data_IF_492197770449
#
_entry.id   IF_492197770449
#
_cell.length_a   1.000
_cell.length_b   1.000
_cell.length_c   1.000
_cell.angle_alpha   90.00
_cell.angle_beta   90.00
_cell.angle_gamma   90.00
#
_symmetry.space_group_name_H-M   'P 1'
#
loop_
_entity.id
_entity.type
_entity.pdbx_description
1 polymer ?
#
# COMPACT_ATOMS: atom_id res chain seq x y z
N UNK A 1 50.78 -91.44 30.95
CA UNK A 1 50.61 -91.66 29.78
C UNK A 1 49.26 -91.74 29.45
N UNK A 2 48.78 -90.89 28.40
CA UNK A 2 47.36 -91.00 27.75
C UNK A 2 46.15 -92.00 27.84
N UNK A 3 45.53 -91.61 28.54
CA UNK A 3 44.08 -92.56 27.99
C UNK A 3 42.69 -91.78 28.69
N UNK A 4 41.44 -91.21 28.37
CA UNK A 4 40.43 -91.21 26.87
C UNK A 4 39.37 -91.88 28.24
N UNK A 5 37.91 -90.98 27.82
CA UNK A 5 36.69 -91.25 27.57
C UNK A 5 36.05 -90.87 29.19
N UNK A 6 34.87 -90.25 29.13
CA UNK A 6 33.74 -90.36 28.28
C UNK A 6 32.58 -90.49 29.45
N UNK A 7 31.93 -89.52 30.39
CA UNK A 7 30.28 -89.99 30.39
C UNK A 7 29.80 -88.58 30.81
N UNK A 8 28.96 -87.25 30.56
CA UNK A 8 28.47 -86.72 30.31
C UNK A 8 27.34 -87.19 30.00
N UNK A 9 26.63 -87.36 31.08
CA UNK A 9 24.73 -87.82 31.03
C UNK A 9 24.31 -86.58 31.14
N UNK A 10 23.74 -86.90 30.70
CA UNK A 10 21.99 -85.97 30.67
C UNK A 10 21.24 -85.76 31.97
N UNK A 11 20.12 -84.73 32.62
CA UNK A 11 19.07 -84.39 32.04
C UNK A 11 18.55 -82.97 32.15
N UNK A 12 17.45 -82.59 31.64
CA UNK A 12 16.98 -81.20 31.97
C UNK A 12 15.97 -81.23 33.00
N UNK A 13 15.55 -80.43 33.78
CA UNK A 13 14.71 -79.38 33.15
C UNK A 13 14.77 -77.79 33.64
N UNK A 14 14.09 -76.87 32.15
CA UNK A 14 12.50 -75.95 32.98
C UNK A 14 13.36 -74.71 32.93
N UNK A 15 13.16 -73.83 32.25
CA UNK A 15 12.74 -72.27 33.05
C UNK A 15 12.64 -71.29 31.55
N UNK A 16 11.59 -70.94 30.79
CA UNK A 16 11.23 -69.82 30.33
C UNK A 16 12.18 -68.69 29.71
N UNK A 17 11.99 -68.62 28.46
CA UNK A 17 12.31 -67.56 27.78
C UNK A 17 10.96 -67.35 27.20
N UNK A 18 9.55 -66.19 27.25
CA UNK A 18 9.87 -65.23 27.00
C UNK A 18 10.06 -64.68 25.84
N UNK A 19 8.81 -64.30 24.79
CA UNK A 19 8.90 -63.22 23.74
C UNK A 19 9.54 -62.86 22.60
N UNK A 20 9.36 -63.71 22.02
CA UNK A 20 10.02 -63.57 20.64
C UNK A 20 9.28 -64.50 19.24
N UNK A 21 7.26 -64.17 19.49
CA UNK A 21 6.68 -64.34 18.25
C UNK A 21 5.30 -63.59 18.57
N UNK A 22 5.67 -62.34 18.24
CA UNK A 22 4.70 -61.61 17.78
C UNK A 22 5.36 -60.59 16.36
N UNK A 23 4.94 -60.80 15.02
CA UNK A 23 5.69 -59.87 14.08
C UNK A 23 4.23 -60.11 13.11
N UNK A 24 3.35 -59.11 13.65
CA UNK A 24 2.77 -58.29 12.84
C UNK A 24 2.68 -58.57 11.49
N UNK A 25 1.34 -59.26 11.20
CA UNK A 25 0.47 -59.63 10.23
C UNK A 25 -0.18 -58.30 9.58
N UNK A 26 0.80 -57.74 8.92
CA UNK A 26 0.39 -56.44 8.17
C UNK A 26 -0.49 -56.29 7.22
N UNK A 27 -1.88 -56.34 7.96
CA UNK A 27 -3.04 -56.48 6.86
C UNK A 27 -2.79 -54.52 6.34
N UNK A 28 -2.32 -54.80 4.80
CA UNK A 28 -2.06 -53.71 3.98
C UNK A 28 -3.99 -53.45 3.55
N UNK A 29 -4.42 -52.56 4.52
CA UNK A 29 -5.75 -52.08 4.43
C UNK A 29 -5.85 -51.18 2.79
N UNK A 30 -5.98 -51.88 1.89
CA UNK A 30 -6.35 -51.44 0.23
C UNK A 30 -7.23 -50.11 0.74
N UNK A 31 -6.80 -48.96 0.79
CA UNK A 31 -7.65 -47.71 1.04
C UNK A 31 -8.25 -47.69 -0.42
N UNK A 32 -9.88 -47.76 -0.30
CA UNK A 32 -10.79 -48.28 -1.32
C UNK A 32 -10.37 -47.22 -2.24
N UNK A 33 -9.91 -47.29 -3.70
CA UNK A 33 -9.61 -46.70 -4.35
C UNK A 33 -10.99 -45.23 -4.53
N UNK A 34 -12.31 -45.00 -4.08
CA UNK A 34 -13.26 -44.27 -3.85
C UNK A 34 -12.59 -43.36 -2.79
N UNK A 35 -11.91 -43.64 -1.29
CA UNK A 35 -11.56 -42.76 -0.23
C UNK A 35 -10.40 -42.22 -1.27
N UNK A 36 -9.62 -42.76 -2.08
CA UNK A 36 -8.16 -42.05 -2.63
C UNK A 36 -8.47 -40.92 -3.15
N UNK A 37 -9.76 -41.07 -4.30
CA UNK A 37 -10.74 -39.89 -5.32
C UNK A 37 -11.53 -38.85 -4.27
N UNK A 38 -12.29 -39.45 -3.31
CA UNK A 38 -12.77 -38.35 -2.29
C UNK A 38 -11.99 -37.23 -2.04
N UNK A 39 -10.74 -37.79 -1.68
CA UNK A 39 -9.54 -36.79 -0.59
C UNK A 39 -9.56 -36.18 -1.67
N UNK A 40 -8.54 -36.70 -3.30
CA UNK A 40 -8.16 -36.03 -4.25
C UNK A 40 -9.48 -34.75 -4.77
N UNK A 41 -10.63 -34.91 -4.54
CA UNK A 41 -12.04 -34.46 -4.63
C UNK A 41 -11.37 -33.13 -3.53
N UNK A 42 -11.64 -33.63 -2.76
CA UNK A 42 -11.89 -32.78 -1.89
C UNK A 42 -10.63 -31.78 -1.48
N UNK A 43 -9.30 -32.18 -1.92
CA UNK A 43 -8.29 -31.49 -2.26
C UNK A 43 -7.98 -30.29 -2.89
N UNK A 44 -8.59 -30.71 -4.59
CA UNK A 44 -8.74 -30.41 -5.55
C UNK A 44 -9.90 -29.04 -5.46
N UNK A 45 -11.26 -29.28 -4.68
CA UNK A 45 -11.46 -27.99 -4.22
C UNK A 45 -11.11 -27.21 -3.74
N UNK A 46 -10.16 -27.61 -2.54
CA UNK A 46 -9.80 -26.83 -1.60
C UNK A 46 -8.49 -25.93 -1.82
N UNK A 47 -7.92 -26.47 -3.12
CA UNK A 47 -7.49 -25.42 -3.89
C UNK A 47 -7.94 -24.41 -4.74
N UNK A 48 -8.68 -24.79 -5.47
CA UNK A 48 -9.52 -23.90 -6.02
C UNK A 48 -10.10 -22.96 -5.40
N UNK A 49 -10.64 -23.03 -4.27
CA UNK A 49 -11.56 -21.96 -3.54
C UNK A 49 -10.38 -21.43 -2.08
N UNK A 50 -9.23 -21.82 -2.46
CA UNK A 50 -7.90 -20.93 -1.92
C UNK A 50 -7.65 -20.06 -2.75
N UNK A 51 -7.77 -20.56 -3.56
CA UNK A 51 -6.86 -18.73 -4.71
C UNK A 51 -8.07 -17.87 -4.93
N UNK A 52 -8.90 -17.97 -4.69
CA UNK A 52 -10.03 -17.15 -4.63
C UNK A 52 -9.97 -16.13 -3.39
N UNK A 53 -9.64 -16.71 -2.61
CA UNK A 53 -9.59 -15.97 -0.84
C UNK A 53 -8.53 -15.63 -0.75
N UNK A 54 -6.63 -15.82 -0.92
CA UNK A 54 -5.60 -15.27 -0.96
C UNK A 54 -5.50 -13.99 -2.02
N UNK A 55 -5.82 -12.81 -1.41
CA UNK A 55 -5.46 -11.51 -1.86
C UNK A 55 -4.02 -11.49 -2.16
N UNK A 56 -3.45 -11.68 -4.01
CA UNK A 56 -2.41 -11.52 -4.42
C UNK A 56 -1.49 -10.57 -3.91
N UNK A 57 -0.51 -10.74 -2.45
CA UNK A 57 0.44 -10.17 -2.50
C UNK A 57 1.31 -10.33 -3.79
N UNK A 58 1.53 -9.25 -4.30
CA UNK A 58 2.17 -8.50 -5.51
C UNK A 58 1.83 -7.63 -5.60
N UNK A 59 2.37 -6.02 -5.95
CA UNK A 59 3.41 -5.47 -5.24
C UNK A 59 3.41 -4.70 -4.37
N UNK A 60 4.14 -4.66 -3.47
CA UNK A 60 4.69 -3.39 -2.54
C UNK A 60 5.82 -2.93 -3.60
N UNK A 61 5.14 -1.95 -4.51
CA UNK A 61 5.75 -1.01 -5.16
C UNK A 61 6.47 -0.22 -4.23
N UNK A 62 7.66 0.04 -3.41
CA UNK A 62 8.23 0.85 -2.64
C UNK A 62 7.62 2.11 -3.07
N UNK A 63 6.71 2.10 -1.77
CA UNK A 63 5.66 3.28 -1.05
C UNK A 63 6.62 4.59 -1.81
N UNK A 64 7.25 5.67 -2.27
CA UNK A 64 8.45 6.55 -2.49
C UNK A 64 7.57 7.16 -1.37
N UNK A 65 8.75 7.11 0.19
CA UNK A 65 8.47 7.78 1.48
C UNK A 65 8.02 8.69 1.18
N UNK A 66 6.70 9.29 1.72
CA UNK A 66 5.77 10.16 1.27
C UNK A 66 6.50 11.44 2.00
N UNK A 67 7.16 11.81 2.90
CA UNK A 67 8.05 12.84 3.52
C UNK A 67 8.98 13.55 3.40
N UNK A 68 9.76 12.44 2.18
CA UNK A 68 11.46 13.14 1.38
C UNK A 68 10.96 13.86 0.79
N UNK A 69 11.66 15.05 0.61
CA UNK A 69 11.34 16.45 -0.09
C UNK A 69 11.59 15.48 -1.58
N UNK A 70 10.31 15.89 -2.10
CA UNK A 70 10.62 15.77 -3.99
C UNK A 70 11.23 16.62 -4.89
N UNK A 71 11.69 16.88 -5.83
CA UNK A 71 12.27 17.53 -6.61
C UNK A 71 11.37 17.61 -8.05
N UNK A 72 10.22 18.18 -8.51
CA UNK A 72 8.90 18.06 -9.16
C UNK A 72 9.75 18.77 -10.64
N UNK A 73 9.82 18.37 -12.04
CA UNK A 73 10.57 19.47 -12.93
C UNK A 73 9.54 18.29 -13.98
N UNK A 74 7.85 18.56 -13.95
CA UNK A 74 7.30 18.34 -15.51
C UNK A 74 6.55 19.22 -15.17
N UNK A 75 5.42 19.36 -16.54
CA UNK A 75 4.54 20.06 -17.04
C UNK A 75 3.15 19.81 -16.89
N UNK A 76 2.93 21.15 -16.20
CA UNK A 76 1.01 20.48 -15.23
C UNK A 76 0.34 21.02 -16.20
N UNK A 77 -0.75 20.41 -16.31
CA UNK A 77 -2.23 20.96 -17.27
C UNK A 77 -3.26 21.17 -16.15
N UNK A 78 -4.23 22.12 -16.70
CA UNK A 78 -5.37 22.14 -15.94
C UNK A 78 -5.91 21.49 -16.35
N UNK A 79 -6.70 21.01 -15.19
CA UNK A 79 -7.73 19.35 -15.41
C UNK A 79 -8.73 19.15 -13.97
N UNK A 80 -9.69 19.01 -14.68
CA UNK A 80 -10.77 19.11 -13.88
C UNK A 80 -10.88 17.37 -13.07
N UNK A 81 -10.08 16.23 -13.37
CA UNK A 81 -10.39 14.95 -12.95
C UNK A 81 -8.74 14.85 -12.61
N UNK A 82 -8.52 13.57 -12.16
CA UNK A 82 -6.73 13.17 -12.12
C UNK A 82 -7.07 11.90 -12.24
N UNK A 83 -6.39 11.73 -13.81
CA UNK A 83 -5.83 11.23 -14.71
C UNK A 83 -4.93 10.14 -14.72
N UNK A 84 -3.86 10.39 -13.65
CA UNK A 84 -2.90 10.08 -13.22
C UNK A 84 -1.28 11.25 -13.47
N UNK A 85 -2.18 12.01 -14.86
CA UNK A 85 -0.81 13.08 -15.24
C UNK A 85 -0.62 13.83 -13.81
N UNK A 86 0.37 14.98 -14.57
CA UNK A 86 0.59 16.00 -13.46
C UNK A 86 -0.57 17.13 -13.84
N UNK A 87 -1.59 17.64 -12.96
CA UNK A 87 -2.80 18.18 -13.13
C UNK A 87 -2.90 19.32 -11.88
N UNK A 88 -3.06 20.69 -12.27
CA UNK A 88 -3.81 21.47 -11.73
C UNK A 88 -5.40 21.29 -11.17
N UNK A 89 -5.91 21.29 -10.10
CA UNK A 89 -7.14 20.68 -9.78
C UNK A 89 -7.49 22.28 -9.58
N UNK A 90 -7.34 22.74 -8.31
CA UNK A 90 -7.75 24.36 -7.97
C UNK A 90 -5.79 24.90 -7.54
N UNK A 91 -6.81 26.22 -7.15
CA UNK A 91 -5.63 27.29 -6.72
C UNK A 91 -4.63 26.81 -5.71
N UNK A 92 -5.00 25.42 -4.75
CA UNK A 92 -4.08 25.27 -3.81
C UNK A 92 -4.00 23.32 -3.92
N UNK A 93 -4.59 22.77 -4.92
CA UNK A 93 -4.70 21.93 -4.92
C UNK A 93 -3.96 21.17 -6.80
N UNK A 94 -3.25 20.05 -6.72
CA UNK A 94 -2.64 19.44 -7.95
C UNK A 94 -2.47 18.17 -7.32
N UNK A 95 -2.71 17.28 -8.71
CA UNK A 95 -2.11 16.34 -8.75
C UNK A 95 -0.68 15.80 -9.73
N UNK A 96 -0.16 14.72 -9.28
CA UNK A 96 0.73 14.17 -9.00
C UNK A 96 1.34 12.98 -9.18
N UNK A 97 1.60 12.03 -9.86
CA UNK A 97 1.59 10.63 -10.17
C UNK A 97 0.63 9.61 -9.22
N UNK A 98 -0.51 10.05 -10.08
CA UNK A 98 -1.91 9.58 -9.66
C UNK A 98 -2.45 9.41 -8.44
N UNK A 99 -1.81 10.70 -7.22
CA UNK A 99 -1.89 11.34 -5.86
C UNK A 99 -2.43 12.64 -6.17
N UNK A 100 -3.33 12.91 -5.28
CA UNK A 100 -4.16 14.11 -4.94
C UNK A 100 -2.57 15.05 -3.54
N UNK A 101 -2.36 16.34 -4.04
CA UNK A 101 -1.41 17.08 -2.74
C UNK A 101 -2.42 18.06 -2.85
N UNK A 102 -2.40 19.37 -1.99
CA UNK A 102 -2.65 20.44 -1.66
C UNK A 102 -1.56 21.34 -0.86
N UNK A 103 -1.67 22.25 -0.53
CA UNK A 103 -0.20 23.51 -0.60
C UNK A 103 -1.01 23.85 1.11
N UNK A 104 -0.11 23.42 1.91
CA UNK A 104 -0.27 23.37 3.27
C UNK A 104 -0.11 24.23 3.66
N UNK A 105 0.39 25.39 3.11
CA UNK A 105 0.43 27.23 3.54
C UNK A 105 -0.52 27.84 2.94
N UNK A 106 -1.11 27.58 2.60
CA UNK A 106 -2.53 28.46 1.90
C UNK A 106 -3.99 27.92 1.75
N UNK A 107 -4.77 28.66 2.09
CA UNK A 107 -6.56 28.23 1.28
C UNK A 107 -7.07 28.93 0.06
N UNK A 108 -7.52 28.58 -0.67
CA UNK A 108 -8.48 28.86 -1.97
C UNK A 108 -10.01 28.15 -2.43
N UNK A 109 -10.25 29.42 -3.02
CA UNK A 109 -11.80 28.78 -3.44
C UNK A 109 -11.75 27.56 -4.46
N UNK A 110 -12.80 27.15 -4.08
CA UNK A 110 -12.68 25.90 -5.68
C UNK A 110 -13.47 26.42 -6.72
N UNK A 111 -13.63 26.08 -7.71
CA UNK A 111 -14.93 26.32 -9.11
C UNK A 111 -16.12 25.45 -8.68
N UNK A 112 -16.11 24.02 -7.70
CA UNK A 112 -17.01 24.07 -7.94
C UNK A 112 -17.44 23.07 -6.43
N UNK A 113 -18.44 24.10 -6.03
CA UNK A 113 -18.96 24.19 -4.71
C UNK A 113 -18.81 25.74 -4.85
N UNK A 114 -18.49 27.00 -5.38
CA UNK A 114 -18.62 28.13 -5.10
C UNK A 114 -20.06 28.59 -4.87
N UNK A 115 -19.99 29.70 -4.18
CA UNK A 115 -21.34 30.25 -3.63
C UNK A 115 -21.63 31.51 -4.43
N UNK A 116 -20.88 32.12 -5.30
CA UNK A 116 -21.11 33.14 -5.88
C UNK A 116 -20.35 32.86 -7.08
N UNK A 117 -20.50 33.90 -8.07
CA UNK A 117 -20.03 34.42 -9.59
C UNK A 117 -18.69 34.46 -8.90
N UNK A 118 -18.44 35.31 -8.10
CA UNK A 118 -17.14 36.16 -7.35
C UNK A 118 -15.97 35.02 -7.70
N UNK A 119 -16.98 34.31 -6.36
CA UNK A 119 -15.61 33.33 -5.82
C UNK A 119 -15.16 32.04 -7.01
N UNK A 120 -16.37 31.85 -7.95
CA UNK A 120 -16.09 30.62 -9.04
C UNK A 120 -14.80 31.47 -9.72
N UNK A 121 -15.14 32.70 -10.15
CA UNK A 121 -14.09 33.64 -10.84
C UNK A 121 -12.41 33.79 -10.46
N UNK A 122 -12.29 33.93 -8.92
CA UNK A 122 -11.15 34.08 -8.09
C UNK A 122 -10.94 32.09 -8.19
N UNK A 123 -11.56 31.51 -8.27
CA UNK A 123 -10.65 29.82 -8.38
C UNK A 123 -9.95 29.96 -9.25
N UNK A 124 -10.88 30.37 -10.89
CA UNK A 124 -10.82 30.01 -12.02
C UNK A 124 -9.27 30.79 -12.25
N UNK A 125 -9.19 31.71 -11.83
CA UNK A 125 -7.89 32.90 -11.90
C UNK A 125 -6.42 32.13 -11.11
N UNK A 126 -7.21 31.75 -9.75
CA UNK A 126 -5.90 31.08 -8.87
C UNK A 126 -5.92 29.73 -9.73
N UNK A 127 -6.58 28.92 -9.92
CA UNK A 127 -6.21 27.85 -10.54
C UNK A 127 -4.50 27.88 -11.56
N UNK A 128 -5.49 29.36 -12.70
CA UNK A 128 -4.57 29.41 -13.89
C UNK A 128 -3.12 30.00 -13.62
N UNK A 129 -3.11 30.43 -12.15
CA UNK A 129 -1.82 31.16 -11.76
C UNK A 129 -0.94 30.04 -10.69
N UNK A 130 -1.57 29.57 -10.22
CA UNK A 130 -1.08 28.42 -9.39
C UNK A 130 -0.22 27.17 -10.85
N UNK A 131 -1.21 26.83 -11.68
CA UNK A 131 -0.28 26.14 -12.98
C UNK A 131 0.77 26.66 -13.61
N UNK A 132 0.84 28.22 -13.81
CA UNK A 132 1.64 28.97 -14.32
C UNK A 132 3.15 29.32 -13.09
N UNK A 133 2.85 29.48 -12.02
CA UNK A 133 3.92 29.38 -10.73
C UNK A 133 4.61 28.05 -10.87
N UNK A 134 3.76 26.31 -10.98
CA UNK A 134 4.73 25.30 -11.54
C UNK A 134 5.16 25.09 -12.21
N UNK A 135 4.62 25.47 -13.84
CA UNK A 135 5.54 25.52 -14.95
C UNK A 135 6.23 26.18 -15.42
N UNK A 136 6.77 27.34 -13.78
CA UNK A 136 7.68 28.19 -14.85
C UNK A 136 9.08 27.57 -13.88
N UNK A 137 9.40 26.37 -14.06
CA UNK A 137 10.61 25.70 -13.50
C UNK A 137 10.74 24.74 -12.52
N UNK A 138 11.56 23.63 -12.33
CA UNK A 138 11.74 22.92 -11.03
C UNK A 138 11.34 23.51 -9.53
N UNK A 139 10.28 22.93 -8.54
CA UNK A 139 10.50 22.97 -7.32
C UNK A 139 10.42 21.82 -6.64
N UNK A 140 10.79 22.48 -5.23
CA UNK A 140 10.55 21.19 -4.43
C UNK A 140 9.16 21.37 -3.71
N UNK A 141 8.35 20.26 -3.56
CA UNK A 141 7.41 19.70 -2.54
C UNK A 141 8.10 18.84 -1.48
N UNK A 142 7.97 19.78 -0.33
CA UNK A 142 8.25 19.03 1.15
C UNK A 142 7.06 19.10 1.89
N UNK A 143 6.96 17.41 2.28
CA UNK A 143 6.09 17.35 3.24
C UNK A 143 6.06 18.31 4.39
N UNK A 144 4.69 18.71 5.17
CA UNK A 144 3.96 19.20 5.78
C UNK A 144 3.49 18.09 7.01
N UNK A 145 4.44 17.91 8.25
CA UNK A 145 4.40 16.68 9.38
C UNK A 145 3.36 17.35 9.79
N UNK A 146 2.95 18.53 10.10
CA UNK A 146 2.12 19.15 10.86
C UNK A 146 0.40 19.06 10.47
N UNK A 147 0.01 18.75 9.12
CA UNK A 147 -1.13 18.90 8.59
C UNK A 147 -0.86 16.90 9.14
N UNK A 148 -2.63 16.45 9.07
CA UNK A 148 -3.21 15.38 9.13
C UNK A 148 -3.23 15.07 7.65
N UNK A 149 -3.44 15.74 6.81
CA UNK A 149 -3.45 14.90 5.39
C UNK A 149 -1.48 14.62 5.12
N UNK A 150 -1.66 13.47 4.91
CA UNK A 150 -0.52 12.97 4.30
C UNK A 150 -0.19 13.81 2.98
N UNK A 151 -0.69 14.03 1.95
CA UNK A 151 -0.59 15.02 0.74
C UNK A 151 -0.34 16.52 0.73
N UNK A 152 -0.02 16.86 2.47
CA UNK A 152 0.09 18.33 2.58
C UNK A 152 1.59 18.42 1.62
N UNK A 153 1.67 19.43 1.19
CA UNK A 153 2.58 20.24 0.44
C UNK A 153 3.15 21.34 1.05
N UNK A 154 4.11 21.53 1.84
CA UNK A 154 4.85 23.34 1.24
C UNK A 154 5.94 23.29 -0.47
N UNK A 155 5.36 23.73 -1.25
CA UNK A 155 5.82 23.68 -2.26
C UNK A 155 7.24 25.26 -2.52
N UNK A 156 8.11 25.04 -2.71
CA UNK A 156 9.57 25.71 -2.58
C UNK A 156 10.29 25.74 -3.91
N UNK A 157 11.01 27.08 -4.03
CA UNK A 157 11.42 27.46 -5.58
C UNK A 157 12.43 28.39 -5.43
N UNK A 158 14.06 27.77 -4.88
CA UNK A 158 15.07 28.75 -4.50
C UNK A 158 14.79 29.48 -3.16
N UNK A 159 14.42 28.46 -1.91
CA UNK A 159 14.37 29.06 -0.71
C UNK A 159 12.68 30.12 -0.87
N UNK A 160 11.70 29.95 -1.62
CA UNK A 160 10.86 31.11 -1.46
C UNK A 160 9.50 29.99 -1.65
N UNK A 161 8.38 29.84 -0.74
CA UNK A 161 7.39 29.73 -0.96
C UNK A 161 6.39 29.84 -1.85
N UNK A 162 5.94 28.77 -3.30
CA UNK A 162 5.24 29.23 -3.96
C UNK A 162 3.51 29.41 -3.47
N UNK A 163 3.27 28.62 -2.30
CA UNK A 163 2.16 29.26 -1.74
C UNK A 163 2.01 30.64 -0.90
N UNK A 164 2.75 31.93 -0.57
CA UNK A 164 3.18 32.62 -0.37
C UNK A 164 3.38 33.50 -1.58
N UNK A 165 3.78 33.40 -2.33
CA UNK A 165 3.39 34.07 -3.86
C UNK A 165 2.11 33.86 -4.28
N UNK A 166 1.40 32.30 -4.25
CA UNK A 166 -0.44 33.01 -4.40
C UNK A 166 -0.72 34.26 -3.27
N UNK A 167 -0.41 34.28 -2.18
CA UNK A 167 -1.29 35.06 -1.54
C UNK A 167 -0.89 36.46 -1.20
N UNK A 168 0.57 36.50 -2.02
CA UNK A 168 0.59 38.17 -1.92
C UNK A 168 0.13 38.72 -4.23
N UNK A 169 -0.05 37.54 -4.82
CA UNK A 169 -0.58 38.05 -5.71
C UNK A 169 -2.22 38.28 -5.69
N UNK A 170 -2.74 37.58 -4.42
CA UNK A 170 -4.12 37.30 -3.94
C UNK A 170 -4.83 36.34 -4.89
N UNK A 171 -4.50 35.30 -5.04
CA UNK A 171 -4.86 34.32 -5.69
C UNK A 171 -5.28 33.34 -4.46
N UNK A 172 -5.33 33.32 -3.40
CA UNK A 172 -4.91 32.72 -1.82
C UNK A 172 -4.95 33.42 -0.90
N UNK A 173 -5.03 33.00 0.24
CA UNK A 173 -5.34 33.73 1.60
C UNK A 173 -4.27 32.28 2.34
N UNK A 174 -3.52 33.22 3.57
CA UNK A 174 -2.88 31.96 4.39
C UNK A 174 -4.23 30.92 5.02
N UNK A 175 -3.32 29.90 4.98
CA UNK A 175 -4.14 28.47 5.47
C UNK A 175 -5.14 28.77 6.98
N UNK A 176 -6.48 28.42 7.08
CA UNK A 176 -6.87 28.55 7.97
C UNK A 176 -7.88 27.46 8.91
N UNK A 177 -8.27 27.19 9.54
CA UNK A 177 -9.16 26.30 9.92
C UNK A 177 -10.67 27.11 10.31
N UNK A 178 -10.93 27.84 10.13
CA UNK A 178 -12.39 28.84 9.89
C UNK A 178 -12.38 28.67 8.29
N UNK A 179 -13.70 28.98 8.04
CA UNK A 179 -14.30 29.04 6.79
C UNK A 179 -14.12 30.15 6.44
N UNK A 180 -13.29 30.50 4.89
CA UNK A 180 -13.26 32.11 4.28
C UNK A 180 -14.82 32.53 3.57
N UNK A 181 -14.64 33.57 3.58
CA UNK A 181 -15.56 34.33 2.54
C UNK A 181 -14.86 34.45 1.17
N UNK A 182 -15.38 34.39 -0.15
CA UNK A 182 -14.58 34.66 -1.00
C UNK A 182 -15.54 35.46 -1.72
N UNK A 183 -16.75 35.57 -1.34
CA UNK A 183 -17.77 36.54 -2.56
C UNK A 183 -17.41 38.07 -2.43
N UNK A 184 -16.72 38.15 -0.79
CA UNK A 184 -16.31 39.85 -0.65
C UNK A 184 -15.42 39.84 -1.59
N UNK A 185 -14.81 40.63 -2.52
CA UNK A 185 -13.66 40.34 -3.24
C UNK A 185 -12.69 40.92 -2.68
N UNK A 186 -11.48 40.61 -2.22
CA UNK A 186 -10.58 41.19 -1.97
C UNK A 186 -9.64 42.21 -2.14
#
# INVERSE_FOLDING_TARGET
>A
MAQSLYEMGDQSPGRKDAWLNDMDERRTGILPLRMLLVALLLGAVLLLTVRNVLPGGDASAAQPAIDAPTTISTRFAACDEMDGQACILSADSYAYQGRRYHLADISAPHVEGARCPAEADQARRGRTALQAMLNGGPFEARADTADTDPGARLLMRDGVSLGQLMILKGYARPWSNTPLDWCTGG
#
